data_IF_024471400346
#
_entry.id   IF_024471400346
#
_cell.length_a   1.000
_cell.length_b   1.000
_cell.length_c   1.000
_cell.angle_alpha   90.00
_cell.angle_beta   90.00
_cell.angle_gamma   90.00
#
_symmetry.space_group_name_H-M   'P 1'
#
loop_
_entity.id
_entity.type
_entity.pdbx_description
1 polymer ?
#
# COMPACT_ATOMS: atom_id res chain seq x y z
N UNK A 1 -12.21 12.81 -0.78
CA UNK A 1 -10.63 12.36 -1.52
C UNK A 1 -9.76 11.83 0.06
N UNK A 2 -9.19 10.51 -0.17
CA UNK A 2 -8.13 10.08 0.41
C UNK A 2 -7.05 10.32 -0.34
N UNK A 3 -6.05 11.41 0.22
CA UNK A 3 -4.59 11.24 -0.29
C UNK A 3 -3.73 10.40 -0.91
N UNK A 4 -3.76 9.86 -2.18
CA UNK A 4 -2.92 8.78 -2.21
C UNK A 4 -1.78 8.89 -1.48
N UNK A 5 -0.49 9.89 -1.24
CA UNK A 5 0.18 9.93 -0.55
C UNK A 5 -0.09 9.84 0.84
N UNK A 6 -1.24 10.09 1.83
CA UNK A 6 -1.64 9.18 2.73
C UNK A 6 -1.64 7.86 3.41
N UNK A 7 -2.31 7.67 1.84
CA UNK A 7 -2.46 5.83 2.00
C UNK A 7 -0.73 5.08 1.54
N UNK A 8 -0.05 6.06 1.08
CA UNK A 8 0.98 5.76 0.69
C UNK A 8 2.01 5.85 1.93
N UNK A 9 1.50 6.28 3.19
CA UNK A 9 2.14 6.68 4.40
C UNK A 9 3.44 7.75 3.74
N UNK A 10 3.50 8.28 2.68
CA UNK A 10 4.70 9.62 2.53
C UNK A 10 3.64 10.88 2.07
N UNK A 11 4.67 11.63 1.82
CA UNK A 11 4.55 13.32 2.30
C UNK A 11 3.80 13.95 1.01
N UNK A 12 2.86 14.58 0.81
CA UNK A 12 2.47 15.18 0.20
C UNK A 12 3.51 15.49 -0.93
N UNK A 13 3.48 15.57 -2.18
CA UNK A 13 5.01 16.29 -2.70
C UNK A 13 6.38 15.60 -2.88
N UNK A 14 5.65 14.13 -2.47
CA UNK A 14 7.43 13.44 -2.62
C UNK A 14 7.09 12.85 -4.20
N UNK A 15 8.69 12.63 -4.15
CA UNK A 15 9.12 12.46 -5.72
C UNK A 15 7.87 11.26 -6.14
N UNK A 16 8.61 11.11 -7.60
CA UNK A 16 7.69 9.59 -7.75
C UNK A 16 8.80 8.55 -7.83
N UNK A 17 10.16 8.46 -7.43
CA UNK A 17 10.81 7.79 -6.90
C UNK A 17 10.91 6.88 -5.27
N UNK A 18 9.94 7.71 -4.26
CA UNK A 18 9.25 7.98 -3.34
C UNK A 18 8.30 7.28 -3.28
N UNK A 19 7.20 7.71 -4.26
CA UNK A 19 5.87 6.60 -4.80
C UNK A 19 6.05 5.43 -4.34
N UNK A 20 6.62 5.41 -5.86
CA UNK A 20 7.83 3.91 -6.44
C UNK A 20 8.43 2.98 -5.01
N UNK A 21 8.99 4.14 -4.25
CA UNK A 21 9.47 2.81 -3.01
C UNK A 21 8.55 2.43 -2.05
N UNK A 22 8.05 3.25 -1.63
CA UNK A 22 6.80 3.23 -0.68
C UNK A 22 5.46 2.30 -0.98
N UNK A 23 5.38 2.42 -2.60
CA UNK A 23 4.81 1.34 -3.29
C UNK A 23 4.73 -0.39 -2.84
N UNK A 24 6.15 -0.29 -3.11
CA UNK A 24 6.81 -1.94 -3.26
C UNK A 24 7.16 -1.61 -1.87
N UNK A 25 7.29 -1.18 -0.83
CA UNK A 25 7.38 -1.52 0.67
C UNK A 25 6.01 -2.36 0.92
N UNK A 26 5.14 -1.59 0.48
CA UNK A 26 3.28 -1.85 1.13
C UNK A 26 3.01 -2.87 0.16
N UNK A 27 3.47 -2.83 -0.88
CA UNK A 27 2.53 -3.95 -2.20
C UNK A 27 3.53 -5.34 -1.30
N UNK A 28 4.68 -5.42 -0.76
CA UNK A 28 5.55 -6.71 -0.10
C UNK A 28 5.17 -6.87 1.53
N UNK A 29 4.46 -5.86 2.12
CA UNK A 29 4.26 -5.88 3.27
C UNK A 29 2.94 -6.44 3.48
N UNK A 30 1.99 -6.31 2.85
CA UNK A 30 0.38 -6.72 2.17
C UNK A 30 0.34 -7.98 1.56
N UNK A 31 1.11 -8.18 1.23
CA UNK A 31 1.83 -9.51 -0.29
C UNK A 31 0.80 -10.59 0.75
N UNK A 32 -0.16 -11.11 -0.39
CA UNK A 32 -1.06 -12.30 0.23
C UNK A 32 -0.29 -13.46 1.23
N UNK A 33 0.88 -13.80 0.32
CA UNK A 33 1.83 -14.95 0.73
C UNK A 33 2.10 -14.59 2.34
N UNK A 34 1.92 -13.38 2.80
CA UNK A 34 2.63 -12.87 4.52
C UNK A 34 1.04 -13.64 4.85
N UNK A 35 -0.10 -13.60 4.57
CA UNK A 35 -1.20 -14.00 5.05
C UNK A 35 -2.48 -14.88 4.81
N UNK A 36 -1.32 -15.85 4.20
CA UNK A 36 -1.64 -17.18 4.32
C UNK A 36 -3.08 -18.02 4.72
N UNK A 37 -2.80 -17.55 5.49
CA UNK A 37 -3.26 -17.74 6.79
C UNK A 37 -4.00 -17.63 8.15
N UNK A 38 -4.06 -16.10 7.51
CA UNK A 38 -4.22 -15.21 8.86
C UNK A 38 -5.83 -14.44 8.56
N UNK A 39 -6.28 -14.20 9.68
CA UNK A 39 -7.85 -13.41 9.49
C UNK A 39 -7.60 -12.59 8.80
N UNK A 40 -6.44 -11.37 8.79
CA UNK A 40 -6.05 -10.21 8.41
C UNK A 40 -5.53 -10.31 6.71
N UNK A 41 -5.75 -11.12 5.94
CA UNK A 41 -5.50 -11.56 4.37
C UNK A 41 -6.93 -10.62 4.02
N UNK A 42 -7.91 -10.72 4.20
CA UNK A 42 -8.81 -9.66 3.95
C UNK A 42 -8.06 -8.31 3.38
N UNK A 43 -7.97 -8.45 5.03
CA UNK A 43 -7.51 -6.59 5.33
C UNK A 43 -6.08 -6.16 4.62
N UNK A 44 -5.38 -6.60 4.56
CA UNK A 44 -4.26 -6.54 3.57
C UNK A 44 -4.73 -6.56 2.32
N UNK A 45 -5.60 -7.42 1.34
CA UNK A 45 -6.20 -7.70 0.12
C UNK A 45 -6.42 -5.96 -0.21
N UNK A 46 -7.79 -5.59 1.21
CA UNK A 46 -8.24 -4.09 0.94
C UNK A 46 -7.18 -2.86 1.41
N UNK A 47 -6.56 -3.06 2.01
CA UNK A 47 -5.33 -2.21 1.90
C UNK A 47 -4.67 -1.95 1.24
N UNK A 48 -4.24 -3.45 -0.26
CA UNK A 48 -3.65 -3.39 -1.12
C UNK A 48 -4.31 -2.80 -2.42
N UNK A 49 -5.62 -3.08 -2.10
CA UNK A 49 -6.42 -2.46 -3.07
C UNK A 49 -6.90 -0.53 -2.94
N UNK A 50 -6.38 -0.78 -1.55
CA UNK A 50 -6.52 0.75 -1.63
C UNK A 50 -4.98 1.46 -2.03
N UNK A 51 -3.62 1.29 -2.00
CA UNK A 51 -2.36 1.40 -2.26
C UNK A 51 -2.36 1.32 -3.91
N UNK A 52 -3.19 0.41 -4.49
CA UNK A 52 -3.00 0.76 -6.20
C UNK A 52 -3.97 1.55 -6.40
N UNK A 53 -5.52 1.78 -5.68
CA UNK A 53 -5.97 3.05 -6.63
C UNK A 53 -5.19 4.40 -6.33
N UNK A 54 -4.24 4.25 -5.29
CA UNK A 54 -3.78 5.78 -5.06
C UNK A 54 -2.62 5.97 -5.50
N UNK A 55 -1.66 5.04 -6.18
CA UNK A 55 -0.73 5.02 -7.08
C UNK A 55 -0.83 4.84 -8.89
#
# INVERSE_FOLDING_TARGET
MKNPYEVLGIREGASEEEIKKAYRELVKKYHPDQYQDNPLSKLAEEKLREINDAY
#
